data_IF_716461489006
#
_entry.id   IF_716461489006
#
_cell.length_a   1.000
_cell.length_b   1.000
_cell.length_c   1.000
_cell.angle_alpha   90.00
_cell.angle_beta   90.00
_cell.angle_gamma   90.00
#
_symmetry.space_group_name_H-M   'P 1'
#
loop_
_entity.id
_entity.type
_entity.pdbx_description
1 polymer ?
#
# COMPACT_ATOMS: atom_id res chain seq x y z
N UNK A 1 -8.95 8.85 1.48
CA UNK A 1 -7.66 10.39 1.48
C UNK A 1 -9.18 11.00 0.47
N UNK A 2 -9.27 10.45 -0.70
CA UNK A 2 -10.17 10.93 -2.01
C UNK A 2 -11.60 11.19 -1.40
N UNK A 3 -11.79 10.41 -0.51
CA UNK A 3 -13.87 10.61 0.39
C UNK A 3 -13.66 12.09 0.67
N UNK A 4 -12.46 11.64 2.07
CA UNK A 4 -11.94 12.97 2.53
C UNK A 4 -12.00 14.65 1.79
N UNK A 5 -10.98 14.60 0.41
CA UNK A 5 -10.97 15.66 0.21
C UNK A 5 -12.25 16.29 -0.65
N UNK A 6 -13.00 15.47 -1.07
CA UNK A 6 -14.29 15.43 -1.47
C UNK A 6 -15.39 16.35 -0.47
N UNK A 7 -15.59 15.49 1.06
CA UNK A 7 -16.02 16.15 2.11
C UNK A 7 -15.93 17.37 2.54
N UNK A 8 -14.28 17.51 2.71
CA UNK A 8 -14.05 19.40 2.76
C UNK A 8 -14.47 19.79 1.54
N UNK A 9 -14.25 19.47 0.62
CA UNK A 9 -14.90 20.37 -0.31
C UNK A 9 -16.28 20.53 -0.05
N UNK A 10 -17.13 19.84 -0.55
CA UNK A 10 -18.79 19.56 0.23
C UNK A 10 -19.07 20.97 1.38
N UNK A 11 -18.25 21.02 2.35
CA UNK A 11 -18.33 21.50 3.77
C UNK A 11 -18.04 23.09 3.34
N UNK A 12 -16.98 23.01 2.45
CA UNK A 12 -16.49 24.67 2.50
C UNK A 12 -17.48 24.95 0.99
N UNK A 13 -17.91 24.35 -0.12
CA UNK A 13 -19.31 24.88 -0.88
C UNK A 13 -20.32 25.30 -0.28
N UNK A 14 -20.79 24.31 0.95
CA UNK A 14 -22.35 24.90 1.68
C UNK A 14 -22.15 26.15 2.43
N UNK A 15 -20.69 26.65 2.62
CA UNK A 15 -19.93 28.01 3.51
C UNK A 15 -20.00 28.68 2.48
N UNK A 16 -19.91 28.75 1.31
CA UNK A 16 -19.84 29.71 -0.19
C UNK A 16 -18.79 29.99 -0.13
N UNK A 17 -17.72 29.52 0.01
CA UNK A 17 -16.51 29.21 0.29
C UNK A 17 -15.39 29.23 -1.21
N UNK A 18 -16.39 28.09 -1.52
CA UNK A 18 -16.14 27.72 -3.34
C UNK A 18 -17.28 27.86 -4.13
N UNK A 19 -16.68 28.31 -5.61
CA UNK A 19 -17.55 28.94 -6.68
C UNK A 19 -16.98 28.03 -7.71
N UNK A 20 -16.23 27.13 -7.88
CA UNK A 20 -15.52 26.27 -8.89
C UNK A 20 -15.72 25.12 -8.47
N UNK A 21 -15.79 24.09 -9.29
CA UNK A 21 -15.72 22.67 -9.22
C UNK A 21 -14.45 21.68 -8.37
N UNK A 22 -14.72 20.73 -7.76
CA UNK A 22 -13.77 19.92 -7.74
C UNK A 22 -13.34 18.96 -8.24
N UNK A 23 -12.46 19.18 -8.73
CA UNK A 23 -11.26 18.45 -9.43
C UNK A 23 -10.59 17.60 -8.92
N UNK A 24 -10.66 16.30 -9.36
CA UNK A 24 -9.62 14.82 -8.71
C UNK A 24 -8.89 14.37 -10.11
N UNK A 25 -7.72 13.91 -9.49
CA UNK A 25 -6.70 13.04 -10.21
C UNK A 25 -5.67 12.48 -9.94
N UNK A 26 -5.52 11.54 -9.91
CA UNK A 26 -4.45 10.55 -9.27
C UNK A 26 -3.25 10.27 -10.70
N UNK A 27 -1.90 10.74 -9.65
CA UNK A 27 -0.68 11.23 -10.72
C UNK A 27 -0.03 10.18 -10.80
N UNK A 28 -0.15 8.87 -10.00
CA UNK A 28 0.22 7.68 -10.64
C UNK A 28 0.02 7.36 -11.68
N UNK A 29 -1.21 7.72 -12.62
CA UNK A 29 -2.10 7.61 -13.89
C UNK A 29 -1.45 8.49 -14.92
N UNK A 30 -0.83 9.33 -14.89
CA UNK A 30 0.19 10.24 -15.38
C UNK A 30 1.07 10.28 -15.82
N UNK A 31 1.26 10.26 -17.36
CA UNK A 31 3.15 10.02 -17.74
C UNK A 31 3.40 10.95 -18.91
N UNK A 32 4.65 11.05 -18.92
CA UNK A 32 5.06 12.22 -19.91
C UNK A 32 4.32 13.52 -20.40
N UNK A 33 3.91 13.61 -22.00
CA UNK A 33 3.60 14.73 -22.02
C UNK A 33 2.03 14.43 -21.92
N UNK A 34 1.19 13.06 -21.74
CA UNK A 34 0.06 13.05 -21.52
C UNK A 34 -0.07 13.95 -20.16
N UNK A 35 0.78 14.14 -18.85
CA UNK A 35 0.58 14.35 -17.32
C UNK A 35 0.65 16.05 -17.84
N UNK A 36 1.52 16.69 -18.39
CA UNK A 36 1.55 18.12 -18.70
C UNK A 36 0.60 18.62 -20.01
N UNK A 37 -0.31 18.03 -20.56
CA UNK A 37 -1.37 18.22 -21.20
C UNK A 37 -2.52 17.80 -20.25
N UNK A 38 -2.69 17.02 -19.31
CA UNK A 38 -4.01 16.72 -18.59
C UNK A 38 -3.88 17.74 -17.63
N UNK A 39 -2.63 17.91 -16.72
CA UNK A 39 -2.79 19.38 -15.63
C UNK A 39 -2.95 20.11 -16.59
N UNK A 40 -2.02 20.89 -17.28
CA UNK A 40 -1.90 22.28 -17.38
C UNK A 40 -2.89 22.59 -18.83
N UNK A 41 -3.23 21.64 -19.55
CA UNK A 41 -3.48 21.72 -21.17
C UNK A 41 -3.00 21.76 -22.05
N UNK A 42 -3.31 22.13 -23.22
CA UNK A 42 -1.95 22.51 -24.59
C UNK A 42 -2.96 23.17 -25.12
N UNK A 43 -2.04 23.44 -26.22
CA UNK A 43 -2.55 24.20 -27.49
C UNK A 43 -2.62 23.00 -29.12
N UNK A 44 -3.60 23.24 -29.58
CA UNK A 44 -3.28 22.35 -30.86
C UNK A 44 -2.21 22.60 -31.41
N UNK A 45 -1.11 20.97 -31.92
CA UNK A 45 -0.21 21.44 -32.48
C UNK A 45 1.04 21.40 -31.54
N UNK A 46 0.57 21.54 -30.17
CA UNK A 46 1.52 21.88 -29.15
C UNK A 46 2.63 20.05 -28.89
N UNK A 47 2.53 18.60 -29.34
CA UNK A 47 3.32 17.71 -29.63
C UNK A 47 2.68 17.34 -30.92
N UNK A 48 2.85 15.96 -30.81
CA UNK A 48 2.50 14.78 -32.52
C UNK A 48 1.49 14.15 -31.95
N UNK A 49 0.19 14.10 -32.48
CA UNK A 49 -1.40 14.07 -31.75
C UNK A 49 -2.19 14.84 -31.13
N UNK A 50 -1.85 16.56 -30.68
CA UNK A 50 -2.31 17.16 -30.45
C UNK A 50 -3.26 17.78 -31.20
N UNK A 51 -4.28 16.72 -31.68
CA UNK A 51 -4.98 17.77 -33.01
C UNK A 51 -6.36 18.68 -32.43
N UNK A 52 -6.55 19.15 -31.26
CA UNK A 52 -7.65 19.69 -30.35
C UNK A 52 -6.69 20.38 -29.38
N UNK A 53 -7.60 21.81 -28.87
CA UNK A 53 -6.95 22.20 -27.78
C UNK A 53 -7.57 21.90 -26.53
N UNK A 54 -6.75 21.54 -25.47
CA UNK A 54 -7.32 21.05 -24.25
C UNK A 54 -6.80 22.00 -23.11
N UNK A 55 -8.32 22.25 -22.37
CA UNK A 55 -8.39 23.63 -21.45
C UNK A 55 -7.32 23.12 -19.68
N UNK A 56 -6.91 22.00 -19.64
CA UNK A 56 -6.41 21.39 -18.42
C UNK A 56 -6.97 21.49 -17.15
N UNK A 57 -6.64 20.28 -16.07
CA UNK A 57 -7.53 20.02 -15.09
C UNK A 57 -7.46 21.68 -13.78
N UNK A 58 -6.03 22.33 -14.28
CA UNK A 58 -5.57 23.76 -12.95
C UNK A 58 -6.81 24.38 -13.18
N UNK A 59 -7.29 24.91 -14.91
CA UNK A 59 -8.08 25.41 -14.95
C UNK A 59 -9.15 25.35 -14.74
N UNK A 60 -10.09 24.31 -14.72
CA UNK A 60 -10.88 23.59 -15.06
C UNK A 60 -11.26 23.83 -13.15
N UNK A 61 -10.45 23.57 -12.19
CA UNK A 61 -9.94 23.64 -10.54
C UNK A 61 -10.69 25.21 -10.29
N UNK A 62 -10.11 26.02 -11.03
CA UNK A 62 -10.28 27.62 -10.97
C UNK A 62 -11.73 27.89 -9.88
N UNK A 63 -11.33 28.77 -9.12
CA UNK A 63 -12.40 29.58 -7.90
C UNK A 63 -12.92 27.95 -7.09
N UNK A 64 -12.31 26.83 -6.98
CA UNK A 64 -12.49 25.41 -6.45
C UNK A 64 -11.12 25.03 -5.75
N UNK A 65 -11.60 23.31 -5.93
CA UNK A 65 -10.73 22.44 -5.16
C UNK A 65 -9.48 21.61 -6.50
N UNK A 66 -8.45 21.75 -6.28
CA UNK A 66 -7.84 20.39 -6.97
C UNK A 66 -7.47 19.56 -5.67
N UNK A 67 -7.68 18.49 -6.23
CA UNK A 67 -7.10 16.95 -5.23
C UNK A 67 -5.94 16.30 -5.98
N UNK A 68 -4.49 16.41 -5.95
CA UNK A 68 -4.13 15.59 -6.52
C UNK A 68 -3.90 14.10 -5.74
N UNK A 69 -4.30 13.42 -6.17
CA UNK A 69 -4.36 11.92 -5.50
C UNK A 69 -2.67 11.27 -5.89
N UNK A 70 -1.41 10.89 -4.46
CA UNK A 70 -0.22 10.47 -5.30
C UNK A 70 0.89 11.38 -5.86
N UNK A 71 0.87 11.85 -5.48
CA UNK A 71 1.67 13.92 -5.40
C UNK A 71 3.04 13.57 -5.77
N UNK A 72 3.47 12.19 -5.06
CA UNK A 72 4.73 12.21 -5.32
C UNK A 72 5.35 11.37 -6.42
N UNK A 73 4.40 10.66 -7.27
CA UNK A 73 4.16 10.38 -8.70
C UNK A 73 4.24 11.30 -9.82
N UNK A 74 4.57 12.59 -9.48
CA UNK A 74 4.60 13.31 -10.79
C UNK A 74 5.92 13.51 -11.35
N UNK A 75 6.78 13.69 -12.30
CA UNK A 75 7.78 13.76 -12.76
C UNK A 75 8.28 15.69 -12.58
N UNK A 76 9.68 15.59 -12.85
CA UNK A 76 10.59 17.05 -12.36
C UNK A 76 9.44 18.02 -13.27
N UNK A 77 9.22 17.61 -14.62
CA UNK A 77 8.83 19.28 -14.80
C UNK A 77 7.30 19.75 -14.85
N UNK A 78 6.50 18.03 -14.34
CA UNK A 78 5.07 18.55 -13.57
C UNK A 78 5.35 19.39 -12.68
N UNK A 79 6.04 18.62 -11.61
CA UNK A 79 6.04 19.54 -9.91
C UNK A 79 6.96 20.71 -10.28
N UNK A 80 7.47 21.81 -11.28
CA UNK A 80 8.45 23.14 -11.69
C UNK A 80 7.11 23.43 -11.80
N UNK A 81 6.15 22.88 -13.02
CA UNK A 81 4.83 23.70 -13.26
C UNK A 81 3.86 24.28 -12.60
N UNK A 82 3.68 23.01 -11.77
CA UNK A 82 2.94 23.08 -10.05
C UNK A 82 3.12 24.13 -9.29
N UNK A 83 4.34 23.70 -9.21
CA UNK A 83 4.99 25.16 -7.83
C UNK A 83 4.83 26.58 -9.04
N UNK A 84 4.89 27.01 -9.90
CA UNK A 84 4.41 28.43 -10.41
C UNK A 84 3.02 28.49 -10.21
N UNK A 85 2.16 27.47 -10.69
CA UNK A 85 0.93 27.94 -10.71
C UNK A 85 0.07 27.57 -9.29
N UNK A 86 0.90 27.21 -8.34
CA UNK A 86 0.33 27.63 -6.96
C UNK A 86 0.97 28.98 -5.99
N UNK A 87 2.49 29.63 -6.79
CA UNK A 87 2.58 30.81 -6.79
C UNK A 87 2.40 31.92 -6.68
N UNK A 88 2.26 31.56 -8.15
CA UNK A 88 1.65 33.11 -8.98
C UNK A 88 0.41 32.97 -9.62
N UNK A 89 -0.37 31.65 -9.00
CA UNK A 89 -1.98 31.64 -9.70
C UNK A 89 -2.03 31.57 -11.19
N UNK A 90 -0.70 31.55 -11.89
CA UNK A 90 -0.49 31.34 -13.47
C UNK A 90 0.34 30.53 -14.19
N UNK A 91 -0.08 29.99 -15.24
CA UNK A 91 0.69 28.81 -16.13
C UNK A 91 0.61 29.44 -17.14
N UNK A 92 1.52 28.26 -17.89
CA UNK A 92 1.16 28.31 -19.77
C UNK A 92 1.16 26.96 -20.05
N UNK A 93 -0.32 26.93 -20.71
CA UNK A 93 -0.50 25.81 -21.35
C UNK A 93 0.53 24.79 -22.37
N UNK A 94 0.43 23.68 -22.39
CA UNK A 94 1.98 23.29 -23.48
C UNK A 94 1.95 23.42 -25.04
N UNK A 95 2.98 24.48 -25.42
CA UNK A 95 3.07 24.82 -26.74
C UNK A 95 2.46 26.14 -26.90
N UNK A 96 1.86 26.83 -25.75
CA UNK A 96 1.25 28.14 -25.38
C UNK A 96 1.99 29.10 -24.97
N UNK A 97 2.36 30.05 -25.33
CA UNK A 97 3.00 31.39 -25.15
C UNK A 97 2.13 32.49 -24.01
N UNK A 98 0.90 31.75 -24.40
CA UNK A 98 0.15 32.63 -23.59
C UNK A 98 -0.47 32.23 -22.40
N UNK A 99 -0.15 33.33 -20.96
CA UNK A 99 -0.67 32.46 -19.41
C UNK A 99 -2.21 32.49 -19.52
N UNK A 100 -2.31 31.62 -18.65
CA UNK A 100 -3.81 31.40 -17.76
C UNK A 100 -3.61 31.65 -16.39
N UNK A 101 -4.48 32.09 -15.80
CA UNK A 101 -5.20 32.20 -14.69
C UNK A 101 -5.98 31.30 -14.03
N UNK A 102 -5.52 30.62 -12.95
CA UNK A 102 -6.55 29.57 -12.11
C UNK A 102 -6.15 29.99 -10.48
N UNK A 103 -6.59 30.59 -9.57
CA UNK A 103 -7.02 30.31 -8.45
C UNK A 103 -7.85 29.11 -8.05
N UNK A 104 -7.11 28.33 -7.39
CA UNK A 104 -7.67 27.09 -6.67
C UNK A 104 -6.97 26.90 -5.48
N UNK A 105 -7.83 25.88 -4.17
CA UNK A 105 -7.03 25.43 -3.34
C UNK A 105 -6.76 23.94 -3.63
N UNK A 106 -5.31 23.72 -3.33
CA UNK A 106 -5.04 22.27 -3.75
C UNK A 106 -5.07 21.60 -2.27
N UNK A 107 -5.33 19.92 -2.45
CA UNK A 107 -5.21 19.22 -1.65
C UNK A 107 -4.51 17.99 -2.21
N UNK A 108 -2.88 17.83 -1.88
CA UNK A 108 -2.43 16.60 -2.04
C UNK A 108 -2.81 15.41 -0.89
N UNK A 109 -2.63 14.23 -1.51
CA UNK A 109 -2.72 12.74 -1.13
C UNK A 109 -1.26 12.12 -1.55
N UNK A 110 -0.66 11.23 -1.08
CA UNK A 110 0.73 10.41 -0.87
C UNK A 110 0.57 9.14 -0.26
N UNK A 111 1.30 8.58 -0.67
CA UNK A 111 1.65 6.98 0.38
C UNK A 111 2.87 6.81 0.84
N UNK A 112 3.70 7.75 -0.30
CA UNK A 112 4.86 8.27 -0.10
C UNK A 112 5.49 8.85 1.00
N UNK A 113 6.51 8.60 1.64
CA UNK A 113 7.11 10.21 2.67
C UNK A 113 8.00 10.91 1.64
N UNK A 114 7.38 11.77 1.34
CA UNK A 114 7.85 13.34 0.01
C UNK A 114 9.41 13.91 0.89
N UNK A 115 9.84 13.50 2.13
CA UNK A 115 10.73 13.74 2.85
C UNK A 115 12.21 12.74 2.31
N UNK A 116 11.58 11.66 1.88
CA UNK A 116 12.58 11.15 1.33
C UNK A 116 12.65 10.96 -0.04
N UNK A 117 11.16 11.26 -0.85
CA UNK A 117 11.64 11.80 -2.15
C UNK A 117 12.59 12.82 -2.52
N UNK A 118 12.77 13.78 -1.60
CA UNK A 118 13.65 15.40 -1.66
C UNK A 118 14.92 14.54 -1.41
N UNK A 119 15.60 13.78 -0.33
CA UNK A 119 16.91 13.06 -0.25
C UNK A 119 16.93 12.32 -1.81
N UNK A 120 15.78 12.06 -1.85
CA UNK A 120 16.73 11.17 -3.18
C UNK A 120 16.79 11.65 -4.94
N UNK A 121 15.90 13.10 -4.55
CA UNK A 121 16.36 13.88 -5.45
C UNK A 121 15.21 13.47 -6.96
N UNK A 122 13.99 12.68 -6.09
CA UNK A 122 12.58 12.61 -6.87
C UNK A 122 11.84 13.41 -6.64
N UNK A 123 11.57 14.36 -5.82
CA UNK A 123 10.56 15.20 -5.54
C UNK A 123 11.32 16.96 -5.08
N UNK A 124 11.09 17.62 -5.66
CA UNK A 124 11.46 19.05 -5.27
C UNK A 124 11.37 19.64 -4.33
N UNK A 125 12.38 19.82 -3.08
CA UNK A 125 12.31 20.86 -2.29
C UNK A 125 11.68 21.75 -1.89
N UNK A 126 11.55 22.69 -2.87
CA UNK A 126 10.74 24.12 -3.39
C UNK A 126 9.53 23.55 -3.13
N UNK A 127 8.74 22.65 -3.99
CA UNK A 127 7.23 22.29 -4.38
C UNK A 127 7.26 21.94 -2.69
N UNK A 128 8.09 20.90 -1.89
CA UNK A 128 7.36 20.55 -0.51
C UNK A 128 7.31 21.39 -0.07
N UNK A 129 8.12 22.35 0.29
CA UNK A 129 8.21 23.16 1.37
C UNK A 129 6.35 24.07 1.40
N UNK A 130 6.31 24.34 -0.18
CA UNK A 130 5.19 25.19 -0.08
C UNK A 130 3.68 24.66 -0.45
N UNK A 131 3.40 23.05 -0.42
CA UNK A 131 2.35 22.19 -0.07
C UNK A 131 2.28 22.09 1.32
N UNK A 132 3.74 21.66 1.80
CA UNK A 132 3.49 21.28 3.36
C UNK A 132 3.49 21.84 4.39
N UNK A 133 2.11 22.72 4.05
CA UNK A 133 1.87 23.95 5.45
C UNK A 133 0.98 23.27 6.45
N UNK A 134 0.21 22.45 6.10
CA UNK A 134 -0.67 21.23 6.81
C UNK A 134 -0.72 20.03 6.50
N UNK A 135 0.15 19.19 7.45
CA UNK A 135 -0.01 17.63 6.91
C UNK A 135 -0.84 16.82 7.72
N UNK A 136 -1.56 16.06 7.53
CA UNK A 136 -2.07 15.28 8.28
C UNK A 136 -1.75 13.72 7.75
N UNK A 137 -1.43 12.85 9.13
CA UNK A 137 -1.64 11.47 8.42
C UNK A 137 -2.53 10.32 8.99
N UNK A 138 -3.34 9.97 8.10
CA UNK A 138 -4.36 9.61 8.23
C UNK A 138 -3.84 7.85 8.63
N UNK A 139 -4.53 7.76 9.89
CA UNK A 139 -4.15 6.64 10.62
C UNK A 139 -4.87 5.36 9.73
N UNK A 140 -3.97 4.26 9.45
CA UNK A 140 -4.77 3.07 8.89
C UNK A 140 -5.42 2.26 9.83
N UNK A 141 -6.61 1.14 8.98
CA UNK A 141 -7.63 0.40 9.66
C UNK A 141 -7.41 -0.33 11.01
N UNK A 142 -6.33 -0.59 10.59
CA UNK A 142 -5.08 -1.35 11.47
C UNK A 142 -5.17 -0.72 13.11
N UNK A 143 -5.02 0.71 12.72
CA UNK A 143 -5.04 1.73 14.03
C UNK A 143 -6.30 2.22 14.81
N UNK A 144 -7.15 1.80 13.83
CA UNK A 144 -8.57 1.91 14.44
C UNK A 144 -9.85 0.71 13.98
N UNK A 145 -9.71 0.13 15.19
CA UNK A 145 -10.15 -1.23 15.56
C UNK A 145 -11.51 -0.77 15.46
N UNK A 146 -12.24 0.26 16.38
CA UNK A 146 -13.23 0.36 16.16
C UNK A 146 -14.09 0.64 15.03
N UNK A 147 -13.51 1.23 13.98
CA UNK A 147 -14.34 1.95 12.59
C UNK A 147 -14.41 0.45 12.09
N UNK A 148 -14.19 -0.98 12.23
CA UNK A 148 -14.31 -1.70 11.75
C UNK A 148 -15.82 -2.63 11.55
N UNK A 149 -16.24 -2.36 12.64
CA UNK A 149 -17.82 -3.62 12.85
C UNK A 149 -18.32 -2.31 12.00
N UNK A 150 -18.62 -1.32 12.18
CA UNK A 150 -19.26 0.15 11.59
C UNK A 150 -19.41 -0.36 10.01
N UNK A 151 -17.73 0.23 9.39
CA UNK A 151 -17.58 -0.19 8.18
C UNK A 151 -17.69 -1.30 7.81
N UNK A 152 -17.80 -2.97 8.39
CA UNK A 152 -18.91 -3.96 7.91
C UNK A 152 -20.46 -3.59 7.32
N UNK A 153 -20.85 -3.37 8.44
CA UNK A 153 -22.27 -2.86 8.54
C UNK A 153 -22.75 -1.86 7.18
N UNK A 154 -21.56 -1.27 6.93
CA UNK A 154 -21.95 0.20 5.89
C UNK A 154 -21.51 -1.25 4.72
N UNK A 155 -20.61 -1.85 4.58
CA UNK A 155 -20.05 -2.22 2.98
C UNK A 155 -21.25 -3.54 2.85
N UNK A 156 -22.08 -3.95 3.30
CA UNK A 156 -23.20 -5.19 3.09
C UNK A 156 -24.39 -4.14 2.79
N UNK A 157 -24.62 -3.07 3.62
CA UNK A 157 -25.94 -2.57 2.98
C UNK A 157 -25.62 -1.62 1.40
N UNK A 158 -24.00 -1.67 1.57
CA UNK A 158 -23.85 -1.16 0.32
C UNK A 158 -23.69 -2.08 -0.82
N UNK A 159 -23.44 -3.20 -0.48
CA UNK A 159 -23.40 -4.58 -1.62
C UNK A 159 -25.01 -4.25 -1.84
N UNK A 160 -25.93 -4.47 -0.96
CA UNK A 160 -27.41 -5.16 -1.40
C UNK A 160 -27.95 -3.71 -2.07
N UNK A 161 -27.48 -2.58 -1.56
CA UNK A 161 -27.97 -0.95 -2.51
C UNK A 161 -27.29 -1.41 -4.16
N UNK A 162 -25.97 -2.02 -4.55
CA UNK A 162 -25.67 -1.98 -5.64
C UNK A 162 -25.97 -3.26 -6.58
N UNK A 163 -26.20 -4.52 -6.23
CA UNK A 163 -26.70 -5.81 -6.09
C UNK A 163 -28.42 -6.11 -6.61
N UNK A 164 -28.74 -5.36 -5.52
CA UNK A 164 -29.98 -6.06 -5.38
C UNK A 164 -30.25 -7.04 -4.38
N UNK A 165 -29.26 -7.72 -3.82
CA UNK A 165 -29.47 -8.83 -2.67
C UNK A 165 -28.64 -8.66 -1.61
N UNK A 166 -30.19 -8.63 -0.61
CA UNK A 166 -29.98 -8.38 0.76
C UNK A 166 -29.32 -9.70 1.20
N UNK A 167 -27.89 -9.28 1.76
CA UNK A 167 -27.11 -10.35 2.44
C UNK A 167 -26.97 -10.28 3.67
N UNK A 168 -26.96 -11.00 4.81
CA UNK A 168 -26.80 -10.71 5.96
C UNK A 168 -25.79 -12.10 6.88
N UNK A 169 -24.94 -11.58 7.41
CA UNK A 169 -24.05 -12.88 8.72
C UNK A 169 -24.84 -13.25 9.65
N UNK A 170 -24.66 -14.70 9.50
CA UNK A 170 -25.13 -15.54 10.51
C UNK A 170 -24.21 -14.63 12.50
N UNK A 171 -24.89 -15.05 13.68
CA UNK A 171 -24.75 -14.67 14.73
C UNK A 171 -23.01 -14.99 14.42
N UNK A 172 -22.93 -16.01 14.60
CA UNK A 172 -21.47 -16.97 14.77
C UNK A 172 -20.32 -16.42 13.64
N UNK A 173 -20.99 -16.46 12.66
CA UNK A 173 -19.98 -15.86 11.70
C UNK A 173 -20.02 -14.62 11.87
N UNK A 174 -20.49 -13.83 12.06
CA UNK A 174 -19.90 -12.07 12.46
C UNK A 174 -19.37 -11.92 13.49
N UNK A 175 -19.08 -13.12 14.46
CA UNK A 175 -18.54 -12.89 15.82
C UNK A 175 -16.83 -13.51 15.26
N UNK A 176 -16.84 -14.49 14.44
CA UNK A 176 -15.74 -14.90 14.27
C UNK A 176 -14.46 -14.29 13.51
N UNK A 177 -15.74 -13.16 12.02
CA UNK A 177 -14.88 -12.53 11.44
C UNK A 177 -14.55 -11.05 12.22
N UNK A 178 -15.50 -10.56 13.48
CA UNK A 178 -15.13 -9.33 14.22
C UNK A 178 -13.66 -9.73 15.10
N UNK A 179 -13.79 -10.60 15.25
CA UNK A 179 -12.91 -11.30 16.19
C UNK A 179 -11.53 -11.43 15.66
N UNK A 180 -11.67 -12.03 14.50
CA UNK A 180 -10.54 -12.01 13.21
C UNK A 180 -10.13 -10.59 12.90
N UNK A 181 -11.08 -9.42 12.70
CA UNK A 181 -10.68 -8.49 11.70
C UNK A 181 -10.34 -7.40 13.12
N UNK A 182 -10.18 -7.31 14.10
CA UNK A 182 -9.98 -6.34 15.19
C UNK A 182 -8.73 -7.42 15.87
N UNK A 183 -8.28 -8.59 15.52
CA UNK A 183 -6.98 -9.09 16.27
C UNK A 183 -5.57 -8.46 15.64
N UNK A 184 -4.75 -8.35 16.46
CA UNK A 184 -3.07 -8.01 15.77
C UNK A 184 -2.82 -9.10 15.00
N UNK A 185 -3.53 -9.99 14.20
CA UNK A 185 -2.69 -10.70 13.31
C UNK A 185 -3.45 -10.19 11.79
N UNK A 186 -4.60 -8.89 12.09
CA UNK A 186 -5.21 -8.66 11.22
C UNK A 186 -4.36 -6.96 10.57
N UNK A 187 -3.60 -7.23 9.34
CA UNK A 187 -2.50 -6.42 9.02
C UNK A 187 -3.27 -5.16 8.10
N UNK A 188 -4.37 -5.44 7.81
CA UNK A 188 -5.00 -4.36 6.67
C UNK A 188 -4.11 -3.53 5.87
N UNK A 189 -3.49 -3.98 5.14
CA UNK A 189 -2.38 -3.05 4.18
C UNK A 189 -3.06 -2.05 3.47
N UNK A 190 -4.04 -3.02 2.64
CA UNK A 190 -5.23 -2.45 1.92
C UNK A 190 -6.27 -1.47 2.29
N UNK A 191 -6.26 -1.29 3.82
CA UNK A 191 -7.14 -0.90 4.44
C UNK A 191 -8.89 -0.91 4.25
N UNK A 192 -9.37 0.02 3.83
CA UNK A 192 -11.17 0.02 3.52
C UNK A 192 -11.20 -0.76 2.34
N UNK A 193 -10.27 -0.41 0.99
CA UNK A 193 -10.06 -1.21 0.02
C UNK A 193 -10.45 -2.81 0.40
N UNK A 194 -9.32 -3.52 1.01
CA UNK A 194 -9.60 -4.82 1.37
C UNK A 194 -10.71 -5.29 2.34
N UNK A 195 -11.18 -4.15 3.48
CA UNK A 195 -12.03 -4.62 3.93
C UNK A 195 -13.40 -4.68 2.98
N UNK A 196 -13.68 -3.85 1.98
CA UNK A 196 -14.77 -3.56 1.08
C UNK A 196 -14.47 -4.93 0.35
N UNK A 197 -13.61 -5.48 -0.06
CA UNK A 197 -13.11 -6.49 -1.33
C UNK A 197 -13.52 -8.08 -0.88
N UNK A 198 -13.19 -7.71 0.88
CA UNK A 198 -13.34 -9.37 1.83
C UNK A 198 -14.73 -9.23 1.94
N UNK A 199 -15.80 -8.17 2.34
CA UNK A 199 -16.99 -8.23 2.36
C UNK A 199 -17.68 -8.42 1.19
N UNK A 200 -17.63 -7.98 -0.07
CA UNK A 200 -18.02 -7.95 -1.24
C UNK A 200 -17.73 -9.73 -1.81
N UNK A 201 -16.68 -10.55 -1.67
CA UNK A 201 -16.48 -11.90 -1.81
C UNK A 201 -17.21 -13.02 -0.45
N UNK A 202 -17.15 -12.49 0.76
CA UNK A 202 -18.66 -13.01 1.12
C UNK A 202 -19.93 -13.04 1.28
N UNK A 203 -19.86 -12.08 0.81
CA UNK A 203 -21.59 -11.48 -0.10
C UNK A 203 -21.46 -12.61 -1.52
N UNK A 204 -21.17 -12.77 -1.84
CA UNK A 204 -20.94 -13.31 -3.66
C UNK A 204 -20.85 -14.58 -3.33
N UNK A 205 -20.71 -14.96 -2.12
CA UNK A 205 -20.26 -16.63 -1.81
C UNK A 205 -21.59 -16.55 -0.75
N UNK A 206 -22.32 -15.85 -0.19
CA UNK A 206 -23.46 -15.92 0.70
C UNK A 206 -24.41 -17.35 -0.20
N UNK A 207 -24.91 -18.36 0.50
CA UNK A 207 -25.61 -19.14 0.08
C UNK A 207 -27.04 -18.91 0.62
N UNK A 208 -28.15 -18.62 0.15
CA UNK A 208 -29.49 -17.90 0.06
C UNK A 208 -29.49 -16.47 1.19
N UNK A 209 -28.29 -15.61 0.73
CA UNK A 209 -28.41 -14.34 1.16
C UNK A 209 -27.72 -14.45 2.52
N UNK A 210 -27.21 -15.49 2.93
CA UNK A 210 -26.49 -15.57 4.69
C UNK A 210 -24.83 -16.06 4.16
N UNK A 211 -24.51 -14.72 5.04
CA UNK A 211 -22.76 -16.09 5.05
C UNK A 211 -22.40 -16.35 6.15
N UNK A 212 -22.20 -17.70 6.34
CA UNK A 212 -22.07 -18.85 7.37
C UNK A 212 -20.62 -18.68 7.58
N UNK A 213 -20.46 -19.86 8.64
CA UNK A 213 -19.33 -19.57 9.34
C UNK A 213 -18.08 -20.12 8.07
N UNK A 214 -18.07 -20.85 7.34
CA UNK A 214 -17.35 -21.93 6.64
C UNK A 214 -17.22 -20.40 5.25
N UNK A 215 -17.93 -19.48 4.95
CA UNK A 215 -17.75 -18.58 4.06
C UNK A 215 -16.76 -17.32 4.89
N UNK A 216 -16.84 -17.15 6.12
CA UNK A 216 -16.07 -16.55 7.05
C UNK A 216 -14.60 -17.19 7.27
N UNK A 217 -14.54 -18.37 7.10
CA UNK A 217 -13.28 -19.08 7.49
C UNK A 217 -12.53 -19.05 6.30
N UNK A 218 -12.66 -19.25 5.19
CA UNK A 218 -12.08 -19.21 3.65
C UNK A 218 -12.09 -18.07 3.69
N UNK A 219 -12.63 -16.91 3.84
CA UNK A 219 -12.28 -15.35 3.93
C UNK A 219 -10.80 -14.95 4.79
N UNK A 220 -11.01 -15.73 6.02
CA UNK A 220 -9.67 -15.36 6.83
C UNK A 220 -8.69 -16.52 6.42
N UNK A 221 -8.48 -17.59 5.60
CA UNK A 221 -7.75 -18.36 5.56
C UNK A 221 -7.04 -17.32 4.45
N UNK A 222 -7.62 -16.91 3.30
CA UNK A 222 -7.24 -16.10 2.09
C UNK A 222 -6.40 -15.13 2.82
N UNK A 223 -7.42 -14.20 3.56
CA UNK A 223 -6.49 -12.81 3.85
C UNK A 223 -5.22 -13.25 4.71
N UNK A 224 -5.09 -14.25 5.78
CA UNK A 224 -3.92 -15.04 5.98
C UNK A 224 -3.48 -15.61 4.97
N UNK A 225 -3.26 -15.58 3.79
CA UNK A 225 -2.11 -16.36 2.95
C UNK A 225 -1.78 -14.93 2.35
N UNK A 226 -2.87 -14.17 1.93
CA UNK A 226 -1.93 -12.91 0.93
C UNK A 226 -1.04 -12.06 2.03
N UNK A 227 -1.75 -11.89 3.28
CA UNK A 227 -0.46 -11.34 4.21
C UNK A 227 0.97 -11.74 4.49
N UNK A 228 0.37 -13.41 4.50
CA UNK A 228 2.20 -13.82 4.92
C UNK A 228 3.16 -13.92 3.53
N UNK A 229 2.68 -13.87 2.48
CA UNK A 229 3.53 -13.57 1.44
C UNK A 229 4.20 -11.95 1.15
N UNK A 230 3.96 -11.12 2.40
CA UNK A 230 5.03 -10.47 2.52
C UNK A 230 5.65 -9.94 3.70
N UNK A 231 5.71 -11.07 4.23
CA UNK A 231 7.45 -11.29 4.94
C UNK A 231 8.47 -11.24 4.00
N UNK A 232 9.31 -10.74 4.25
CA UNK A 232 10.64 -10.61 3.84
C UNK A 232 11.08 -12.36 4.31
N UNK A 233 11.42 -12.72 3.00
CA UNK A 233 11.93 -14.03 3.45
C UNK A 233 13.10 -14.17 4.96
N UNK A 234 13.16 -15.08 5.64
CA UNK A 234 13.49 -15.43 6.59
C UNK A 234 15.52 -15.52 6.05
N UNK A 235 15.34 -15.84 4.72
CA UNK A 235 16.84 -15.14 4.76
C UNK A 235 17.30 -13.72 4.03
N UNK A 236 16.14 -13.52 3.51
CA UNK A 236 16.19 -11.80 2.88
C UNK A 236 16.60 -11.13 4.89
N UNK A 237 15.98 -11.48 5.67
CA UNK A 237 15.80 -10.59 6.74
C UNK A 237 17.52 -11.04 7.39
N UNK A 238 18.07 -11.84 7.31
CA UNK A 238 19.60 -12.44 7.59
C UNK A 238 20.93 -11.99 6.27
N UNK A 239 20.18 -12.22 5.32
CA UNK A 239 21.58 -12.40 4.54
C UNK A 239 21.51 -11.10 3.47
N UNK A 240 20.29 -9.82 3.76
CA UNK A 240 20.16 -8.81 2.95
C UNK A 240 20.31 -8.81 1.23
N UNK A 241 20.85 -8.77 0.61
CA UNK A 241 20.88 -8.51 -0.71
C UNK A 241 21.80 -9.80 -1.27
N UNK A 242 22.56 -10.32 -0.52
CA UNK A 242 23.00 -11.54 -1.00
C UNK A 242 22.34 -12.86 -0.83
N UNK A 243 20.83 -12.73 0.11
CA UNK A 243 19.86 -13.82 -0.28
C UNK A 243 19.61 -14.28 -1.99
N UNK A 244 19.96 -13.41 -2.68
CA UNK A 244 19.48 -13.11 -4.00
C UNK A 244 20.02 -14.01 -5.33
N UNK A 245 21.95 -14.15 -4.43
CA UNK A 245 22.41 -14.53 -5.13
C UNK A 245 22.79 -16.05 -4.64
N UNK A 246 21.78 -16.59 -4.47
CA UNK A 246 21.65 -18.11 -3.51
C UNK A 246 20.52 -18.77 -4.49
N UNK A 247 20.95 -19.95 -5.22
CA UNK A 247 19.93 -20.74 -6.36
C UNK A 247 18.67 -21.31 -5.22
N UNK A 248 17.43 -21.17 -6.17
CA UNK A 248 16.59 -21.76 -5.66
C UNK A 248 16.16 -23.05 -4.69
N UNK A 249 17.08 -23.81 -5.12
CA UNK A 249 16.56 -25.12 -4.36
C UNK A 249 18.02 -24.74 -2.76
N UNK A 250 18.70 -24.38 -2.73
CA UNK A 250 19.30 -24.24 -1.87
C UNK A 250 19.22 -23.31 -0.93
N UNK A 251 17.93 -22.45 -1.46
CA UNK A 251 17.07 -21.13 -0.90
C UNK A 251 16.57 -21.80 -0.11
N UNK A 252 15.52 -22.69 -0.49
CA UNK A 252 14.30 -23.93 -0.04
C UNK A 252 14.79 -24.58 1.08
N UNK A 253 16.09 -25.03 0.90
CA UNK A 253 16.99 -25.58 1.74
C UNK A 253 17.46 -25.07 3.01
N UNK A 254 17.50 -24.09 3.05
CA UNK A 254 18.15 -23.11 4.19
C UNK A 254 17.33 -22.48 4.79
N UNK A 255 16.19 -22.15 4.36
CA UNK A 255 14.90 -21.56 4.73
C UNK A 255 14.78 -22.42 5.90
N UNK A 256 14.02 -23.91 5.83
CA UNK A 256 13.91 -25.09 6.17
C UNK A 256 15.08 -25.15 8.00
N UNK A 257 16.31 -24.98 7.57
CA UNK A 257 17.51 -25.61 7.94
C UNK A 257 17.18 -24.11 9.39
N UNK A 258 17.17 -22.66 8.83
CA UNK A 258 16.71 -21.70 10.00
C UNK A 258 15.75 -21.87 10.72
N UNK A 259 14.70 -22.62 10.25
CA UNK A 259 13.57 -22.50 10.56
C UNK A 259 13.69 -23.24 12.30
N UNK A 260 14.28 -24.49 12.16
CA UNK A 260 14.45 -25.36 12.66
C UNK A 260 15.49 -24.89 13.75
N UNK A 261 16.69 -24.39 13.25
CA UNK A 261 17.67 -23.86 14.44
C UNK A 261 16.83 -22.34 15.16
N UNK A 262 16.09 -22.26 14.97
CA UNK A 262 15.10 -21.01 15.62
C UNK A 262 14.82 -21.24 16.52
N UNK A 263 14.00 -22.73 16.35
CA UNK A 263 13.44 -23.62 17.20
C UNK A 263 14.23 -24.12 18.66
N UNK A 264 15.08 -24.35 18.37
CA UNK A 264 16.04 -25.84 18.69
C UNK A 264 16.72 -24.70 20.00
N UNK A 265 17.56 -25.57 21.10
CA UNK A 265 17.79 -24.90 22.26
C UNK A 265 19.47 -25.05 21.77
N UNK A 266 20.10 -25.43 21.01
CA UNK A 266 21.13 -25.31 20.50
C UNK A 266 21.89 -25.84 19.42
N UNK A 267 22.86 -25.47 19.14
CA UNK A 267 23.17 -26.55 17.50
C UNK A 267 23.42 -27.68 17.20
N UNK A 268 23.55 -28.26 18.87
CA UNK A 268 23.91 -29.96 18.75
C UNK A 268 21.94 -30.15 18.46
N UNK A 269 21.03 -30.01 18.95
CA UNK A 269 19.70 -30.14 19.08
C UNK A 269 19.12 -30.28 17.30
N UNK A 270 19.37 -29.10 17.24
CA UNK A 270 19.20 -28.61 15.63
C UNK A 270 19.74 -29.63 14.88
N UNK A 271 20.98 -30.18 14.73
CA UNK A 271 21.52 -30.96 14.15
C UNK A 271 20.88 -32.44 14.39
N UNK A 272 20.54 -32.77 15.15
CA UNK A 272 19.97 -34.60 15.82
C UNK A 272 18.95 -34.20 15.33
N UNK A 273 18.07 -33.17 14.67
CA UNK A 273 16.41 -33.09 14.15
C UNK A 273 17.07 -33.31 12.90
N UNK A 274 17.42 -32.60 12.35
CA UNK A 274 18.10 -32.43 10.99
C UNK A 274 18.45 -33.60 10.37
N UNK A 275 19.38 -34.44 10.95
CA UNK A 275 20.15 -35.23 10.77
C UNK A 275 19.58 -36.60 11.11
N UNK A 276 18.39 -36.95 11.62
CA UNK A 276 17.81 -37.59 12.28
C UNK A 276 18.16 -39.63 11.74
N UNK A 277 17.52 -39.67 10.44
CA UNK A 277 18.50 -40.72 10.00
C UNK A 277 19.54 -41.04 9.22
N UNK A 278 20.10 -39.84 8.76
CA UNK A 278 21.59 -40.48 8.58
C UNK A 278 22.38 -40.74 10.31
N UNK A 279 22.56 -40.31 11.06
CA UNK A 279 22.80 -40.68 12.20
C UNK A 279 23.26 -42.47 12.97
N UNK A 280 21.87 -43.12 12.11
CA UNK A 280 21.38 -44.03 12.89
C UNK A 280 22.23 -44.94 11.92
N UNK A 281 22.96 -44.67 10.83
CA UNK A 281 23.89 -45.79 10.31
C UNK A 281 25.60 -45.14 10.14
N UNK A 282 25.96 -44.55 11.28
CA UNK A 282 27.59 -43.90 11.60
C UNK A 282 27.85 -44.40 12.93
N UNK A 283 28.90 -44.69 13.01
CA UNK A 283 29.35 -45.14 14.53
C UNK A 283 30.11 -44.14 15.06
N UNK A 284 30.15 -42.66 14.28
CA UNK A 284 30.69 -41.12 15.28
C UNK A 284 29.95 -40.32 14.51
N UNK A 285 29.05 -39.97 15.29
CA UNK A 285 28.17 -38.89 14.82
C UNK A 285 28.57 -37.09 15.42
N UNK A 286 28.68 -36.02 14.81
CA UNK A 286 29.00 -35.25 14.87
C UNK A 286 27.90 -34.13 14.39
N UNK A 287 26.37 -33.86 14.47
CA UNK A 287 25.49 -33.36 13.59
C UNK A 287 25.98 -32.24 14.10
N UNK A 288 26.36 -31.37 15.07
CA UNK A 288 26.80 -29.96 15.35
C UNK A 288 27.86 -29.39 14.48
N UNK A 289 28.80 -30.58 14.06
CA UNK A 289 29.68 -29.80 13.28
C UNK A 289 28.91 -29.73 11.40
N UNK A 290 28.58 -31.08 11.25
CA UNK A 290 28.02 -30.86 10.11
C UNK A 290 26.73 -29.71 10.06
N UNK A 291 26.04 -29.43 11.03
CA UNK A 291 25.31 -28.08 10.77
C UNK A 291 26.01 -26.92 10.54
N UNK A 292 27.21 -26.80 11.53
CA UNK A 292 28.08 -25.76 11.22
C UNK A 292 28.79 -25.13 9.98
N UNK A 293 29.32 -26.77 9.52
CA UNK A 293 29.94 -26.13 8.24
C UNK A 293 28.92 -26.24 7.25
N UNK A 294 27.56 -26.77 7.11
CA UNK A 294 26.55 -26.07 5.86
C UNK A 294 26.04 -24.96 6.36
N UNK A 295 25.91 -24.16 7.52
CA UNK A 295 25.35 -22.84 7.12
C UNK A 295 26.51 -21.84 7.01
N UNK A 296 27.75 -22.51 7.42
CA UNK A 296 28.99 -21.98 6.72
C UNK A 296 29.21 -21.05 5.55
N UNK A 297 28.69 -21.92 4.42
CA UNK A 297 28.55 -21.84 3.31
C UNK A 297 28.10 -20.93 2.50
N UNK A 298 27.07 -20.15 3.34
CA UNK A 298 25.95 -19.10 3.59
C UNK A 298 26.49 -18.24 4.22
N UNK A 299 27.47 -17.70 4.66
CA UNK A 299 27.86 -16.98 5.72
C UNK A 299 26.96 -16.86 7.08
N UNK A 300 26.12 -17.94 7.67
CA UNK A 300 25.88 -17.73 8.72
C UNK A 300 26.20 -18.84 9.90
N UNK A 301 25.99 -18.24 10.74
CA UNK A 301 26.66 -18.52 12.40
C UNK A 301 25.52 -18.64 13.33
N UNK A 302 25.51 -19.43 14.54
CA UNK A 302 24.73 -19.96 15.25
C UNK A 302 24.04 -18.76 15.81
N UNK A 303 24.85 -17.92 16.26
CA UNK A 303 25.05 -16.82 16.99
C UNK A 303 23.96 -15.47 16.01
N UNK A 304 23.83 -15.22 14.72
CA UNK A 304 23.70 -14.90 14.30
C UNK A 304 21.73 -14.88 13.73
N UNK A 305 21.56 -16.15 13.87
CA UNK A 305 20.37 -16.94 14.11
C UNK A 305 19.06 -16.68 15.31
N UNK A 306 20.12 -16.11 16.19
CA UNK A 306 19.23 -16.07 17.70
C UNK A 306 19.33 -14.55 17.96
N UNK A 307 20.01 -13.28 17.66
CA UNK A 307 19.86 -12.32 17.80
C UNK A 307 18.88 -11.35 17.71
N UNK A 308 17.99 -12.25 16.62
CA UNK A 308 16.82 -11.32 16.20
C UNK A 308 15.41 -11.77 17.48
N UNK A 309 15.58 -12.42 18.29
CA UNK A 309 14.72 -12.33 19.64
C UNK A 309 14.76 -12.02 20.75
N UNK A 310 15.83 -10.86 21.01
CA UNK A 310 15.88 -10.24 21.92
C UNK A 310 15.71 -9.15 21.78
N UNK A 311 15.21 -8.46 20.83
CA UNK A 311 14.21 -6.80 20.82
C UNK A 311 12.97 -6.50 20.12
N UNK A 312 12.41 -7.73 21.06
CA UNK A 312 10.86 -7.86 20.68
C UNK A 312 9.92 -7.55 22.28
#
# INVERSE_FOLDING_TARGET
>A
KSFLARRIFELKQARHQFRGAFVEVNCATLRGDTAMSTLFGHVKGAFTGARESREGLLRSANGGMLFLDEIGELGADEQAMLLKAIEEKTFYPFGSDRQVSSDFQLIAGTVRDLRQLVAEGKFREDLYARINLWTFTLPGLRQRQEDIEPNLDYEVERHASLTGDSVRFNTEARRAWLAFATSPQATWRGNFRELSASVTRMATFATSGRITLDTVEDEINRLRYNWQESRPSTLTALLGAEAENIDLFDRMQLEHVIAICRQAKSLSAAGRELFDISRQGKASVNDADRLRKYLARFGLTWEAMQDQHSSS
#
